data_IF_047417827591
#
_entry.id   IF_047417827591
#
_cell.length_a   1.000
_cell.length_b   1.000
_cell.length_c   1.000
_cell.angle_alpha   90.00
_cell.angle_beta   90.00
_cell.angle_gamma   90.00
#
_symmetry.space_group_name_H-M   'P 1'
#
loop_
_entity.id
_entity.type
_entity.pdbx_description
1 polymer ?
#
# COMPACT_ATOMS: atom_id res chain seq x y z
N UNK A 1 -14.99 -15.56 -13.20
CA UNK A 1 -15.00 -15.07 -11.61
C UNK A 1 -13.45 -15.21 -11.24
N UNK A 2 -12.27 -14.61 -11.59
CA UNK A 2 -11.26 -15.03 -10.71
C UNK A 2 -11.44 -15.10 -9.25
N UNK A 3 -11.23 -16.20 -8.94
CA UNK A 3 -12.07 -16.69 -8.11
C UNK A 3 -10.39 -17.39 -7.04
N UNK A 4 -9.85 -17.54 -5.56
CA UNK A 4 -9.00 -18.10 -4.92
C UNK A 4 -7.66 -17.22 -5.10
N UNK A 5 -7.32 -16.16 -5.68
CA UNK A 5 -6.28 -15.74 -6.22
C UNK A 5 -5.64 -14.43 -4.99
N UNK A 6 -4.67 -14.28 -5.58
CA UNK A 6 -4.05 -13.30 -4.26
C UNK A 6 -3.88 -12.16 -5.37
N UNK A 7 -4.50 -10.81 -5.09
CA UNK A 7 -4.48 -9.60 -5.45
C UNK A 7 -3.53 -8.68 -5.14
N UNK A 8 -2.59 -8.13 -5.61
CA UNK A 8 -2.08 -6.91 -4.99
C UNK A 8 -2.02 -5.54 -5.51
N UNK A 9 -3.55 -4.29 -5.38
CA UNK A 9 -3.14 -3.56 -5.98
C UNK A 9 -2.75 -2.52 -5.17
N UNK A 10 -2.35 -1.36 -6.30
CA UNK A 10 -1.66 -0.22 -6.22
C UNK A 10 -2.09 0.61 -6.30
N UNK A 11 -2.68 1.37 -5.61
CA UNK A 11 -3.54 2.17 -5.68
C UNK A 11 -3.11 4.22 -5.26
N UNK A 12 -3.58 4.79 -5.75
CA UNK A 12 -3.40 6.51 -5.84
C UNK A 12 -3.40 6.97 -4.46
N UNK A 13 -4.60 6.43 -4.00
CA UNK A 13 -5.00 6.84 -2.90
C UNK A 13 -5.74 6.24 -1.90
N UNK A 14 -5.60 6.55 -0.42
CA UNK A 14 -5.55 5.94 0.83
C UNK A 14 -6.87 5.12 0.56
N UNK A 15 -7.11 3.77 1.59
CA UNK A 15 -7.97 2.78 1.74
C UNK A 15 -9.48 4.05 2.10
N UNK A 16 -9.33 4.83 3.47
CA UNK A 16 -9.73 5.16 4.16
C UNK A 16 -10.63 6.87 3.50
N UNK A 17 -9.95 7.06 2.12
CA UNK A 17 -10.56 8.18 1.21
C UNK A 17 -11.42 8.24 0.72
N UNK A 18 -12.25 9.34 0.08
CA UNK A 18 -13.42 9.29 -0.43
C UNK A 18 -14.03 8.09 -1.32
N UNK A 19 -14.91 7.80 -1.07
CA UNK A 19 -15.57 5.87 -1.56
C UNK A 19 -15.36 6.46 -3.48
N UNK A 20 -15.03 5.23 -3.95
CA UNK A 20 -14.86 4.86 -5.47
C UNK A 20 -14.99 3.74 -5.69
N UNK A 21 -15.19 3.79 -7.27
CA UNK A 21 -15.51 2.72 -7.86
C UNK A 21 -14.67 1.56 -7.58
N UNK A 22 -12.90 1.96 -7.23
CA UNK A 22 -11.92 0.83 -7.00
C UNK A 22 -12.15 0.30 -5.47
N UNK A 23 -12.71 0.89 -4.66
CA UNK A 23 -13.25 0.52 -3.55
C UNK A 23 -14.19 -0.97 -3.74
N UNK A 24 -15.41 -0.38 -4.27
CA UNK A 24 -16.25 -1.35 -4.34
C UNK A 24 -15.76 -2.62 -5.20
N UNK A 25 -15.03 -2.32 -6.52
CA UNK A 25 -14.53 -3.33 -7.02
C UNK A 25 -13.65 -4.33 -5.89
N UNK A 26 -13.05 -3.54 -5.46
CA UNK A 26 -11.69 -4.62 -4.54
C UNK A 26 -12.53 -5.10 -3.29
N UNK A 27 -13.30 -4.69 -2.61
CA UNK A 27 -14.53 -5.37 -1.67
C UNK A 27 -15.18 -6.74 -2.57
N UNK A 28 -15.66 -6.71 -3.41
CA UNK A 28 -16.24 -7.43 -4.57
C UNK A 28 -15.15 -8.24 -4.72
N UNK A 29 -13.98 -8.12 -5.16
CA UNK A 29 -12.83 -9.17 -5.37
C UNK A 29 -12.47 -10.00 -4.15
N UNK A 30 -12.47 -9.44 -3.03
CA UNK A 30 -11.73 -9.86 -1.61
C UNK A 30 -12.52 -10.88 -1.25
N UNK A 31 -14.43 -10.91 -1.89
CA UNK A 31 -15.79 -11.85 -1.31
C UNK A 31 -15.01 -13.18 -1.63
N UNK A 32 -13.83 -13.44 -2.90
CA UNK A 32 -13.43 -14.72 -3.22
C UNK A 32 -12.15 -14.87 -3.38
N UNK A 33 -11.39 -13.50 -3.29
CA UNK A 33 -9.72 -13.74 -3.25
C UNK A 33 -9.32 -12.93 -2.06
N UNK A 34 -7.99 -13.25 -2.32
CA UNK A 34 -7.23 -12.35 -1.28
C UNK A 34 -6.55 -10.78 -1.52
N UNK A 35 -7.08 -9.85 -1.06
CA UNK A 35 -6.58 -8.71 -1.78
C UNK A 35 -5.96 -7.89 -1.12
N UNK A 36 -4.58 -7.50 -1.66
CA UNK A 36 -3.41 -6.61 -0.97
C UNK A 36 -3.73 -5.29 -1.16
N UNK A 37 -4.50 -4.18 -0.82
CA UNK A 37 -4.49 -2.86 -1.11
C UNK A 37 -3.30 -1.92 -0.70
N UNK A 38 -2.10 -1.66 -1.57
CA UNK A 38 -1.40 -0.83 -1.56
C UNK A 38 -1.64 0.69 -1.37
N UNK A 39 -1.80 1.30 -0.01
CA UNK A 39 -1.36 3.12 -0.31
C UNK A 39 -0.31 3.34 -0.86
N UNK A 40 -0.88 4.68 -1.58
CA UNK A 40 0.42 5.39 -2.15
C UNK A 40 1.68 5.65 -1.02
N UNK A 41 2.74 5.46 -1.86
CA UNK A 41 3.82 5.83 -1.16
C UNK A 41 4.06 7.61 -0.82
N UNK A 42 4.81 7.59 0.57
CA UNK A 42 5.08 9.19 0.93
C UNK A 42 6.25 9.56 -0.07
N UNK A 43 6.40 10.96 -0.23
CA UNK A 43 7.13 11.54 -0.75
C UNK A 43 8.27 12.08 0.61
N UNK A 44 9.60 11.88 0.46
CA UNK A 44 10.74 12.54 1.56
C UNK A 44 10.16 13.85 1.77
N UNK A 45 9.63 15.08 0.76
CA UNK A 45 9.18 16.06 1.29
C UNK A 45 7.84 16.35 2.15
N UNK A 46 6.77 15.34 1.98
CA UNK A 46 5.80 15.08 2.61
C UNK A 46 6.26 14.48 4.45
N UNK A 47 7.23 13.82 4.06
CA UNK A 47 7.46 13.17 5.50
C UNK A 47 8.07 14.12 6.46
N UNK A 48 8.91 14.60 5.61
CA UNK A 48 9.46 15.91 6.15
C UNK A 48 8.92 16.90 6.42
N UNK A 49 7.74 17.44 6.50
CA UNK A 49 6.96 18.86 5.96
C UNK A 49 5.81 17.88 7.22
N UNK A 50 5.10 16.80 7.45
CA UNK A 50 4.70 16.58 8.56
C UNK A 50 5.28 16.09 9.97
N UNK A 51 6.40 15.64 9.99
CA UNK A 51 7.19 15.90 10.99
C UNK A 51 7.94 17.37 11.81
N UNK A 52 7.96 18.14 10.46
CA UNK A 52 8.51 19.42 10.76
C UNK A 52 7.03 20.10 11.40
N UNK A 53 5.58 19.87 11.06
CA UNK A 53 4.33 20.31 11.51
C UNK A 53 3.69 19.73 12.49
N UNK A 54 4.27 18.70 13.32
CA UNK A 54 3.98 17.67 14.40
C UNK A 54 2.76 16.82 13.88
N UNK A 55 2.52 16.53 12.71
CA UNK A 55 1.12 16.21 11.89
C UNK A 55 1.81 14.94 11.82
N UNK A 56 2.72 14.13 11.98
CA UNK A 56 3.61 12.95 11.62
C UNK A 56 4.30 12.45 13.10
N UNK A 57 3.38 11.62 13.69
CA UNK A 57 4.58 10.64 14.66
C UNK A 57 5.57 10.04 13.85
N UNK A 58 7.00 10.04 14.34
CA UNK A 58 8.13 9.20 13.79
C UNK A 58 7.79 7.81 14.07
N UNK A 59 7.24 7.17 15.30
CA UNK A 59 6.82 6.14 15.30
C UNK A 59 5.34 5.58 15.67
N UNK A 60 4.77 6.90 15.97
CA UNK A 60 2.94 6.86 15.89
C UNK A 60 2.39 6.53 15.11
N UNK A 61 2.55 5.61 13.41
CA UNK A 61 2.22 5.02 12.21
C UNK A 61 1.05 4.13 12.53
N UNK A 62 0.19 4.30 11.46
CA UNK A 62 -0.67 3.23 11.10
C UNK A 62 -0.05 1.46 11.57
N UNK A 63 -0.85 0.74 11.14
CA UNK A 63 -0.38 -0.64 11.22
C UNK A 63 -0.13 -1.07 9.97
N UNK A 64 1.25 -1.37 9.40
CA UNK A 64 1.91 -1.63 8.24
C UNK A 64 0.76 -2.41 7.60
N UNK A 65 0.13 -3.49 7.81
CA UNK A 65 -0.91 -4.33 7.31
C UNK A 65 -2.06 -4.17 8.12
N UNK A 66 -3.10 -3.69 7.54
CA UNK A 66 -4.72 -3.86 8.33
C UNK A 66 -5.49 -4.69 7.55
N UNK A 67 -6.23 -5.14 8.64
CA UNK A 67 -7.91 -6.08 7.68
C UNK A 67 -8.55 -4.62 7.69
N UNK A 68 -9.37 -4.39 6.52
CA UNK A 68 -9.86 -3.78 5.85
C UNK A 68 -11.42 -4.32 5.83
N UNK A 69 -11.48 -5.35 5.29
CA UNK A 69 -12.38 -6.33 5.21
C UNK A 69 -12.03 -7.87 5.34
N UNK A 70 -13.26 -8.73 5.58
CA UNK A 70 -12.94 -10.08 5.01
C UNK A 70 -11.74 -10.32 3.82
N UNK A 71 -10.78 -11.00 4.19
CA UNK A 71 -9.98 -11.00 2.78
C UNK A 71 -9.56 -9.77 2.02
N UNK A 72 -9.78 -8.63 2.56
CA UNK A 72 -8.82 -7.64 2.09
C UNK A 72 -8.35 -6.73 2.98
N UNK A 73 -6.44 -6.27 2.71
CA UNK A 73 -5.79 -5.87 3.53
C UNK A 73 -5.17 -4.86 2.94
N UNK A 74 -5.43 -3.74 3.83
CA UNK A 74 -4.52 -2.23 3.40
C UNK A 74 -3.05 -2.64 3.77
N UNK A 75 -2.38 -2.28 3.05
CA UNK A 75 -0.48 -2.05 3.04
C UNK A 75 -0.36 -0.68 3.51
N UNK A 76 0.06 -0.08 4.55
CA UNK A 76 0.60 1.16 4.64
C UNK A 76 2.15 1.25 4.27
N UNK A 77 2.66 1.74 3.14
CA UNK A 77 4.35 1.94 3.46
C UNK A 77 4.82 2.54 4.69
N UNK A 78 5.66 2.46 4.82
CA UNK A 78 6.53 3.14 5.65
C UNK A 78 6.88 4.24 5.54
N UNK A 79 7.02 4.84 6.29
CA UNK A 79 7.55 6.38 6.43
C UNK A 79 9.04 6.59 6.96
N UNK A 80 9.55 5.48 7.35
CA UNK A 80 11.21 5.59 7.04
C UNK A 80 12.23 5.35 6.12
N UNK A 81 11.52 5.07 4.58
CA UNK A 81 11.87 4.74 3.55
C UNK A 81 10.77 5.52 2.94
N UNK A 82 10.29 6.99 2.61
CA UNK A 82 9.83 7.26 1.93
C UNK A 82 10.65 7.25 0.51
N UNK A 83 9.85 8.17 -0.96
CA UNK A 83 10.99 8.11 -2.08
C UNK A 83 11.67 9.81 -1.92
N UNK A 84 12.86 9.44 -2.23
CA UNK A 84 13.44 10.49 -1.96
C UNK A 84 14.41 10.72 -3.18
N UNK A 85 14.28 10.34 -4.69
CA UNK A 85 14.76 10.59 -5.81
C UNK A 85 15.87 10.58 -6.00
N UNK A 86 16.98 10.73 -4.87
CA UNK A 86 18.69 10.66 -4.83
C UNK A 86 19.15 9.99 -4.23
N UNK A 87 19.65 9.27 -5.20
CA UNK A 87 20.79 7.94 -5.26
C UNK A 87 21.52 8.78 -4.29
N UNK A 88 22.74 7.83 -3.64
CA UNK A 88 21.88 6.03 -3.38
C UNK A 88 21.00 5.52 -2.58
N UNK A 89 20.64 6.60 -2.08
CA UNK A 89 19.64 6.53 -1.29
C UNK A 89 18.00 5.74 -1.65
N UNK A 90 17.73 6.52 -2.85
CA UNK A 90 16.40 6.54 -3.22
C UNK A 90 16.76 4.44 -3.78
N UNK A 91 17.82 3.65 -4.46
CA UNK A 91 17.56 2.07 -4.31
C UNK A 91 17.86 1.67 -3.13
N UNK A 92 18.30 2.50 -2.57
CA UNK A 92 18.57 1.42 -0.94
C UNK A 92 16.89 1.42 -0.35
N UNK A 93 16.45 2.52 -0.15
CA UNK A 93 15.20 2.50 0.02
C UNK A 93 13.75 2.15 -0.79
N UNK A 94 14.05 1.75 -1.97
CA UNK A 94 13.27 0.88 -3.09
C UNK A 94 13.28 -0.44 -2.53
N UNK A 95 14.82 -0.64 -2.64
CA UNK A 95 14.97 -2.66 -1.99
C UNK A 95 14.22 -2.67 -0.39
N UNK A 96 14.39 -1.80 0.37
CA UNK A 96 13.93 -1.75 2.25
C UNK A 96 12.30 -1.98 1.84
N UNK A 97 11.81 -1.19 1.14
CA UNK A 97 10.07 -1.02 0.31
C UNK A 97 9.33 -2.33 0.09
N UNK A 98 10.41 -3.08 -0.67
CA UNK A 98 10.44 -4.43 -1.63
C UNK A 98 10.22 -5.38 -0.79
N UNK A 99 11.60 -5.37 0.21
CA UNK A 99 11.21 -6.70 0.99
C UNK A 99 10.08 -5.94 1.98
N UNK A 100 10.03 -5.35 2.30
CA UNK A 100 8.30 -4.78 3.72
C UNK A 100 7.34 -5.26 2.99
N UNK A 101 7.12 -4.61 1.99
CA UNK A 101 6.17 -5.58 1.04
C UNK A 101 6.14 -6.88 0.68
N UNK A 102 6.85 -7.74 0.45
CA UNK A 102 7.27 -8.56 0.35
C UNK A 102 7.20 -9.38 1.76
N UNK A 103 7.47 -8.92 2.80
CA UNK A 103 7.58 -9.59 4.28
C UNK A 103 5.80 -9.84 4.45
N UNK A 104 4.76 -8.19 4.11
CA UNK A 104 3.52 -8.82 4.58
C UNK A 104 3.09 -9.29 3.60
N UNK A 105 3.03 -9.68 2.28
CA UNK A 105 2.38 -10.15 1.69
C UNK A 105 2.35 -11.69 2.01
N UNK A 106 3.88 -12.15 2.30
CA UNK A 106 4.17 -13.78 3.09
C UNK A 106 3.54 -13.87 4.43
N UNK A 107 3.16 -12.97 5.13
CA UNK A 107 2.61 -13.07 6.16
C UNK A 107 1.05 -13.52 6.45
N UNK A 108 0.07 -13.13 5.28
CA UNK A 108 -1.15 -13.04 4.54
C UNK A 108 -0.81 -14.62 3.57
N UNK A 109 0.01 -15.21 3.35
CA UNK A 109 0.23 -16.61 2.13
C UNK A 109 0.25 -16.27 1.10
N UNK A 110 0.66 -15.06 0.75
CA UNK A 110 0.92 -14.38 -0.68
C UNK A 110 1.97 -14.48 -1.86
N UNK A 111 1.69 -16.05 -2.39
CA UNK A 111 2.91 -16.08 -3.18
C UNK A 111 2.85 -15.95 -4.61
N UNK A 112 2.12 -15.77 -4.88
CA UNK A 112 2.08 -15.42 -6.10
C UNK A 112 0.77 -14.58 -6.69
N UNK A 113 0.78 -12.73 -6.12
CA UNK A 113 -0.10 -11.91 -6.60
C UNK A 113 -0.13 -11.55 -7.89
N UNK A 114 -1.39 -11.55 -8.48
CA UNK A 114 -1.94 -10.58 -9.86
C UNK A 114 -1.99 -9.50 -9.72
N UNK A 115 -0.72 -8.53 -10.07
CA UNK A 115 -0.60 -7.46 -10.07
C UNK A 115 -1.82 -6.81 -10.36
N UNK A 116 -2.33 -5.54 -9.98
CA UNK A 116 -3.43 -5.08 -10.34
C UNK A 116 -2.73 -3.39 -9.89
N UNK A 117 -2.51 -2.79 -11.33
CA UNK A 117 -2.40 -0.99 -10.77
C UNK A 117 -3.64 -0.70 -11.68
N UNK A 118 -3.75 0.69 -10.75
CA UNK A 118 -4.58 1.28 -11.55
C UNK A 118 -3.99 2.84 -12.26
N UNK A 119 -4.05 3.54 -13.09
CA UNK A 119 -3.67 4.28 -13.80
C UNK A 119 -4.44 5.79 -13.26
N UNK A 120 -3.73 6.39 -12.89
CA UNK A 120 -4.55 7.90 -12.34
C UNK A 120 -5.05 8.63 -12.91
N UNK A 121 -5.05 8.57 -14.41
CA UNK A 121 -5.77 9.03 -15.66
C UNK A 121 -6.94 8.76 -15.94
N UNK A 122 -7.42 7.73 -15.13
CA UNK A 122 -9.17 7.65 -15.93
C UNK A 122 -9.50 7.99 -14.46
N UNK A 123 -10.46 9.25 -14.57
CA UNK A 123 -11.19 10.00 -13.02
C UNK A 123 -12.43 9.66 -14.04
#
# INVERSE_FOLDING_TARGET
>A
MIAGETILCFAPDPWDDIWRNRHQLMSRLARQNLVIYAEPRPYLRQVWAGLRSGAIRPWGGRPRLRKALDNLHVYTPPLWAPISGREPLASLFARLRRRDLRAAMRRLGAGRPILWLVRPDQA
#
